data_IF_075527367100
#
_entry.id   IF_075527367100
#
_cell.length_a   1.000
_cell.length_b   1.000
_cell.length_c   1.000
_cell.angle_alpha   90.00
_cell.angle_beta   90.00
_cell.angle_gamma   90.00
#
_symmetry.space_group_name_H-M   'P 1'
#
loop_
_entity.id
_entity.type
_entity.pdbx_description
1 polymer ?
#
# COMPACT_ATOMS: atom_id res chain seq x y z
N UNK A 1 -18.49 9.82 0.16
CA UNK A 1 -17.17 10.33 -0.70
C UNK A 1 -16.36 11.12 0.90
N UNK A 2 -16.91 11.86 1.41
CA UNK A 2 -16.66 13.07 2.39
C UNK A 2 -16.37 12.30 3.73
N UNK A 3 -16.80 10.94 4.23
CA UNK A 3 -16.46 10.58 5.21
C UNK A 3 -15.06 9.52 4.76
N UNK A 4 -15.24 9.37 3.87
CA UNK A 4 -13.90 7.82 3.53
C UNK A 4 -12.63 9.03 3.89
N UNK A 5 -12.73 10.02 2.94
CA UNK A 5 -11.34 10.91 3.26
C UNK A 5 -11.39 11.15 4.38
N UNK A 6 -11.80 12.19 5.39
CA UNK A 6 -11.94 11.76 6.86
C UNK A 6 -11.28 10.70 7.44
N UNK A 7 -11.93 9.31 6.89
CA UNK A 7 -11.47 8.44 7.67
C UNK A 7 -10.05 8.02 7.66
N UNK A 8 -9.67 8.19 5.97
CA UNK A 8 -7.85 8.12 5.85
C UNK A 8 -7.40 9.15 6.48
N UNK A 9 -7.34 10.50 6.51
CA UNK A 9 -6.84 11.39 7.28
C UNK A 9 -6.67 10.81 8.71
N UNK A 10 -8.15 10.33 9.08
CA UNK A 10 -7.95 10.39 10.91
C UNK A 10 -7.14 9.02 10.96
N UNK A 11 -6.59 7.94 9.97
CA UNK A 11 -5.91 7.05 10.30
C UNK A 11 -4.22 7.38 10.14
N UNK A 12 -4.07 7.86 9.07
CA UNK A 12 -2.55 8.24 9.23
C UNK A 12 -1.98 8.45 10.12
N UNK A 13 -2.04 8.82 11.56
CA UNK A 13 -1.32 8.85 12.91
C UNK A 13 -1.23 7.54 13.11
N UNK A 14 -0.02 7.48 13.52
CA UNK A 14 0.15 6.33 14.13
C UNK A 14 -0.39 5.95 15.55
N UNK A 15 -0.24 6.71 16.51
CA UNK A 15 -0.97 7.12 17.46
C UNK A 15 -2.35 6.81 18.11
N UNK A 16 -3.20 7.23 16.74
CA UNK A 16 -4.57 6.97 16.57
C UNK A 16 -5.29 5.42 16.05
N UNK A 17 -4.28 4.98 15.24
CA UNK A 17 -4.47 3.50 14.71
C UNK A 17 -3.96 2.46 16.25
N UNK A 18 -2.98 3.01 17.09
CA UNK A 18 -3.01 2.02 18.32
C UNK A 18 -3.97 2.61 19.16
N UNK A 19 -4.61 3.46 19.62
CA UNK A 19 -5.82 4.19 19.99
C UNK A 19 -6.92 3.38 19.65
N UNK A 20 -6.93 3.42 18.53
CA UNK A 20 -8.13 1.94 17.68
C UNK A 20 -7.85 1.00 18.08
N UNK A 21 -6.92 -0.15 17.91
CA UNK A 21 -6.66 -1.39 18.86
C UNK A 21 -6.83 -1.38 20.17
N UNK A 22 -6.44 -0.30 20.95
CA UNK A 22 -6.60 -0.57 22.22
C UNK A 22 -8.97 -0.69 22.64
N UNK A 23 -8.89 0.30 22.05
CA UNK A 23 -10.58 0.58 22.13
C UNK A 23 -11.13 -0.59 21.26
N UNK A 24 -10.73 -1.53 20.38
CA UNK A 24 -11.18 -2.32 19.42
C UNK A 24 -12.39 -3.12 20.06
N UNK A 25 -11.77 -4.06 21.24
CA UNK A 25 -12.57 -5.07 21.98
C UNK A 25 -13.25 -4.24 23.25
N UNK A 26 -12.97 -3.28 23.95
CA UNK A 26 -13.04 -3.01 25.25
C UNK A 26 -13.27 -1.62 25.00
N UNK A 27 -13.90 -0.95 26.18
CA UNK A 27 -14.13 0.62 26.16
C UNK A 27 -13.52 0.77 27.27
N UNK A 28 -12.39 2.29 27.06
CA UNK A 28 -11.63 2.74 27.69
C UNK A 28 -12.04 4.23 28.18
N UNK A 29 -11.62 4.92 29.35
CA UNK A 29 -11.63 6.17 29.59
C UNK A 29 -10.34 6.74 28.79
N UNK A 30 -10.49 7.93 28.64
CA UNK A 30 -9.09 9.07 28.04
C UNK A 30 -7.94 8.58 29.12
N UNK A 31 -8.35 8.31 30.08
CA UNK A 31 -7.17 8.50 31.32
C UNK A 31 -6.03 7.09 31.07
N UNK A 32 -7.54 6.16 31.16
CA UNK A 32 -6.69 4.48 30.75
C UNK A 32 -6.29 4.35 29.62
N UNK A 33 -6.37 5.05 28.43
CA UNK A 33 -5.83 4.90 27.08
C UNK A 33 -4.67 5.95 27.13
N UNK A 34 -4.83 7.30 28.00
CA UNK A 34 -3.28 8.10 28.48
C UNK A 34 -2.18 7.49 28.90
N UNK A 35 -2.72 6.24 29.73
CA UNK A 35 -1.55 5.62 30.60
C UNK A 35 -0.66 4.54 29.70
N UNK A 36 -1.46 4.20 28.41
CA UNK A 36 -0.23 3.46 27.70
C UNK A 36 0.48 3.96 26.33
N UNK A 37 0.64 5.00 26.42
CA UNK A 37 1.12 6.38 25.75
C UNK A 37 2.18 6.80 26.26
N UNK A 38 3.47 7.57 25.57
CA UNK A 38 4.39 8.60 26.01
C UNK A 38 4.24 9.88 25.82
N UNK A 39 2.47 10.45 25.78
CA UNK A 39 1.65 11.47 25.76
C UNK A 39 0.99 11.95 26.56
N UNK A 40 0.53 13.22 26.57
CA UNK A 40 -0.55 14.04 27.49
C UNK A 40 -1.62 13.29 27.66
N UNK A 41 -2.33 13.53 28.58
CA UNK A 41 -4.29 12.88 28.69
C UNK A 41 -4.69 14.16 27.64
N UNK A 42 -4.34 15.60 27.46
CA UNK A 42 -4.81 16.52 26.45
C UNK A 42 -5.03 16.31 24.80
N UNK A 43 -3.19 15.64 24.82
CA UNK A 43 -3.03 15.09 23.63
C UNK A 43 -4.07 13.42 23.34
N UNK A 44 -4.37 12.65 23.59
CA UNK A 44 -4.97 11.74 23.49
C UNK A 44 -6.46 11.93 23.94
N UNK A 45 -7.00 13.35 24.23
CA UNK A 45 -8.45 13.78 23.90
C UNK A 45 -8.33 14.32 22.69
N UNK A 46 -7.63 14.96 22.03
CA UNK A 46 -7.19 15.47 20.63
C UNK A 46 -7.28 14.31 19.45
N UNK A 47 -6.64 13.17 19.90
CA UNK A 47 -6.71 11.88 19.01
C UNK A 47 -7.82 11.46 18.98
N UNK A 48 -8.52 11.26 20.57
CA UNK A 48 -9.92 10.78 20.44
C UNK A 48 -11.39 11.82 19.64
N UNK A 49 -10.91 12.78 19.65
CA UNK A 49 -11.63 13.78 18.48
C UNK A 49 -11.57 13.62 17.70
N UNK A 50 -10.87 13.60 16.85
CA UNK A 50 -10.37 13.52 15.46
C UNK A 50 -11.26 11.68 14.86
N UNK A 51 -10.68 10.96 16.08
CA UNK A 51 -11.62 9.67 16.03
C UNK A 51 -13.10 9.26 15.50
N UNK A 52 -13.51 10.31 16.65
CA UNK A 52 -15.27 10.23 16.78
C UNK A 52 -15.52 11.12 15.55
N UNK A 53 -14.93 12.11 15.36
CA UNK A 53 -15.80 13.39 13.89
C UNK A 53 -15.15 12.52 12.79
N UNK A 54 -14.03 11.66 12.97
CA UNK A 54 -13.86 10.81 11.43
C UNK A 54 -14.92 9.28 11.65
N UNK A 55 -15.81 9.22 12.48
CA UNK A 55 -16.95 8.23 12.77
C UNK A 55 -16.13 6.60 13.55
N UNK A 56 -14.81 6.97 13.63
CA UNK A 56 -14.01 5.61 13.66
C UNK A 56 -13.89 5.11 15.49
N UNK A 57 -14.48 6.33 15.88
CA UNK A 57 -14.87 6.05 17.45
C UNK A 57 -16.05 6.56 17.77
N UNK A 58 -16.47 6.13 19.08
CA UNK A 58 -17.69 6.56 19.80
C UNK A 58 -17.58 6.55 21.42
N UNK A 59 -18.10 7.42 21.90
CA UNK A 59 -18.05 7.69 23.38
C UNK A 59 -19.56 7.51 24.20
N UNK A 60 -19.29 6.88 25.35
CA UNK A 60 -20.55 7.13 26.29
C UNK A 60 -20.15 7.53 27.21
N UNK A 61 -21.24 8.83 28.16
CA UNK A 61 -20.76 9.33 29.32
C UNK A 61 -21.28 7.50 30.62
N UNK A 62 -20.46 7.44 31.22
CA UNK A 62 -20.85 6.63 32.22
C UNK A 62 -20.05 7.57 33.72
N UNK A 63 -20.82 7.91 34.44
CA UNK A 63 -20.77 8.71 35.57
C UNK A 63 -20.30 10.31 35.04
N UNK A 64 -19.13 10.85 35.58
CA UNK A 64 -18.17 12.06 35.06
C UNK A 64 -17.35 11.69 34.45
N UNK A 65 -17.49 10.13 33.69
CA UNK A 65 -15.98 9.89 32.50
C UNK A 65 -16.53 9.51 31.36
N UNK A 66 -16.02 9.86 30.37
CA UNK A 66 -16.38 9.14 29.08
C UNK A 66 -15.26 7.84 28.76
N UNK A 67 -16.43 6.93 28.37
CA UNK A 67 -15.64 5.77 27.94
C UNK A 67 -15.57 5.43 26.56
N UNK A 68 -14.88 5.18 25.35
CA UNK A 68 -14.22 5.12 23.91
C UNK A 68 -14.61 3.81 23.74
N UNK A 69 -15.38 3.56 22.67
CA UNK A 69 -15.28 2.17 21.49
C UNK A 69 -15.02 2.67 20.32
N UNK A 70 -14.60 1.24 19.89
CA UNK A 70 -13.95 1.51 18.44
C UNK A 70 -15.12 1.01 17.58
N UNK A 71 -15.54 1.86 16.45
CA UNK A 71 -16.82 1.67 15.21
C UNK A 71 -16.40 0.73 14.51
N UNK A 72 -16.66 -0.35 14.51
CA UNK A 72 -16.27 -1.56 13.51
C UNK A 72 -17.05 -1.25 12.00
N UNK A 73 -17.95 -0.53 12.45
CA UNK A 73 -19.02 -0.43 11.12
C UNK A 73 -18.06 0.48 9.98
N UNK A 74 -17.80 1.30 10.26
CA UNK A 74 -17.08 2.51 9.97
C UNK A 74 -15.80 1.67 9.06
N UNK A 75 -15.22 0.83 9.96
CA UNK A 75 -13.94 0.34 8.71
C UNK A 75 -14.44 -0.61 8.35
N UNK A 76 -15.77 -1.33 8.24
CA UNK A 76 -16.30 -2.51 7.17
C UNK A 76 -17.08 -1.39 6.01
N UNK A 77 -17.53 -0.19 6.37
CA UNK A 77 -17.60 0.24 4.87
C UNK A 77 -16.20 1.09 4.63
N UNK A 78 -15.79 1.30 4.99
CA UNK A 78 -14.21 1.48 4.26
C UNK A 78 -13.76 0.31 3.63
N UNK A 79 -13.54 -0.86 4.04
CA UNK A 79 -12.97 -2.48 3.26
C UNK A 79 -14.57 -2.25 2.38
N UNK A 80 -15.85 -2.28 2.49
CA UNK A 80 -16.22 -2.54 1.28
C UNK A 80 -16.17 -1.23 0.30
N UNK A 81 -16.28 -0.02 0.30
CA UNK A 81 -15.68 1.14 -0.54
C UNK A 81 -14.42 0.72 -1.04
N UNK A 82 -13.55 0.19 -0.44
CA UNK A 82 -12.24 -0.30 -0.86
C UNK A 82 -12.34 -1.93 -1.70
N UNK A 83 -13.44 -2.89 -1.59
CA UNK A 83 -13.96 -3.94 -1.75
C UNK A 83 -14.58 -3.79 -3.31
N UNK A 84 -15.15 -2.67 -2.86
CA UNK A 84 -16.14 -2.12 -4.45
C UNK A 84 -15.30 -1.73 -5.42
N UNK A 85 -14.10 -0.84 -5.10
CA UNK A 85 -13.15 -0.52 -6.28
C UNK A 85 -12.76 -1.97 -6.86
N UNK A 86 -12.60 -2.76 -6.28
CA UNK A 86 -11.97 -4.06 -6.72
C UNK A 86 -12.72 -5.05 -7.86
N UNK A 87 -13.99 -4.80 -8.21
CA UNK A 87 -14.99 -4.87 -8.92
C UNK A 87 -15.22 -4.28 -10.05
N UNK A 88 -14.32 -3.25 -10.25
CA UNK A 88 -14.10 -1.93 -11.72
C UNK A 88 -13.22 -3.19 -12.40
N UNK A 89 -13.32 -4.35 -12.54
CA UNK A 89 -12.68 -4.92 -13.53
C UNK A 89 -12.64 -4.61 -14.88
N UNK A 90 -12.15 -4.22 -16.25
CA UNK A 90 -12.50 -4.20 -17.36
C UNK A 90 -13.30 -5.03 -18.11
N UNK A 91 -13.12 -6.26 -17.55
CA UNK A 91 -14.15 -7.69 -18.21
C UNK A 91 -16.23 -6.98 -17.80
N UNK A 92 -16.38 -6.02 -16.94
CA UNK A 92 -17.48 -6.04 -16.75
C UNK A 92 -18.01 -4.71 -17.33
N UNK A 93 -17.54 -4.26 -18.24
CA UNK A 93 -17.34 -3.02 -18.87
C UNK A 93 -18.68 -2.94 -19.84
N UNK A 94 -20.12 -2.98 -19.70
CA UNK A 94 -21.17 -2.79 -20.49
C UNK A 94 -21.18 -1.34 -21.25
N UNK A 95 -20.29 -1.29 -22.29
CA UNK A 95 -20.37 -0.37 -23.38
C UNK A 95 -21.85 -0.13 -23.61
N UNK A 96 -22.50 -0.03 -22.81
CA UNK A 96 -24.12 0.24 -22.64
C UNK A 96 -24.30 1.36 -21.57
N UNK A 97 -23.72 1.17 -20.84
CA UNK A 97 -24.04 1.80 -19.23
C UNK A 97 -24.20 3.40 -19.30
N UNK A 98 -25.33 4.18 -18.79
CA UNK A 98 -24.88 5.33 -19.04
C UNK A 98 -24.32 6.32 -18.15
N UNK A 99 -23.10 7.03 -18.98
CA UNK A 99 -22.46 8.06 -18.34
C UNK A 99 -23.07 8.68 -17.36
N UNK A 100 -23.00 8.30 -15.49
CA UNK A 100 -23.53 9.38 -14.47
C UNK A 100 -22.91 10.13 -14.51
N UNK A 101 -23.30 11.28 -15.32
CA UNK A 101 -22.83 12.81 -15.39
C UNK A 101 -23.20 13.40 -14.19
N UNK A 102 -22.84 13.13 -12.56
CA UNK A 102 -23.21 14.06 -12.39
C UNK A 102 -22.28 14.94 -11.84
N UNK A 103 -22.93 16.78 -12.30
CA UNK A 103 -22.45 17.70 -11.85
C UNK A 103 -21.37 17.69 -10.70
N UNK A 104 -20.05 18.10 -11.21
CA UNK A 104 -19.08 18.17 -9.43
C UNK A 104 -18.29 16.91 -9.44
N UNK A 105 -18.82 15.97 -10.00
CA UNK A 105 -17.23 14.79 -10.11
C UNK A 105 -16.15 14.96 -10.67
N UNK A 106 -15.25 14.84 -10.36
CA UNK A 106 -14.07 14.80 -11.31
C UNK A 106 -13.74 13.57 -11.37
N UNK A 107 -13.97 12.96 -12.81
CA UNK A 107 -13.46 11.79 -12.87
C UNK A 107 -12.16 12.06 -13.66
N UNK A 108 -11.29 11.31 -12.69
CA UNK A 108 -9.89 11.05 -12.87
C UNK A 108 -9.72 10.06 -12.96
N UNK A 109 -8.78 10.05 -14.17
CA UNK A 109 -8.21 8.30 -14.89
C UNK A 109 -7.39 7.57 -13.27
N UNK A 110 -7.83 6.11 -13.59
CA UNK A 110 -7.51 5.97 -12.47
C UNK A 110 -6.60 4.03 -13.22
N UNK A 111 -5.26 4.28 -12.49
CA UNK A 111 -4.21 3.15 -12.81
C UNK A 111 -4.68 1.98 -12.63
N UNK A 112 -4.92 0.83 -12.92
CA UNK A 112 -5.07 -0.75 -12.71
C UNK A 112 -4.13 -1.77 -12.91
N UNK A 113 -3.46 -1.89 -11.67
CA UNK A 113 -2.72 -3.33 -12.07
C UNK A 113 -2.39 -4.47 -11.44
N UNK A 114 -2.42 -5.37 -11.92
CA UNK A 114 -2.84 -6.97 -11.08
C UNK A 114 -1.55 -8.18 -11.84
N UNK A 115 -1.31 -8.48 -10.49
CA UNK A 115 -0.73 -10.08 -11.15
C UNK A 115 -0.85 -11.13 -9.62
N UNK A 116 -0.70 -12.26 -10.03
CA UNK A 116 -0.68 -13.41 -9.78
C UNK A 116 0.82 -13.66 -9.23
N UNK A 117 0.90 -13.99 -7.73
CA UNK A 117 2.77 -14.42 -7.32
C UNK A 117 2.44 -15.95 -6.66
N UNK A 118 3.15 -16.80 -6.88
CA UNK A 118 3.07 -18.11 -6.18
C UNK A 118 3.49 -18.41 -4.76
N UNK A 119 3.50 -17.45 -3.74
CA UNK A 119 3.49 -17.30 -2.52
C UNK A 119 2.60 -16.50 -1.77
N UNK A 120 2.50 -16.87 -0.32
CA UNK A 120 1.04 -16.73 0.42
C UNK A 120 1.17 -14.98 0.77
N UNK A 121 0.07 -14.61 1.32
CA UNK A 121 -0.17 -13.22 1.64
C UNK A 121 0.73 -12.46 2.16
N UNK A 122 1.32 -13.26 3.26
CA UNK A 122 2.20 -12.88 4.46
C UNK A 122 3.76 -12.70 3.74
N UNK A 123 3.95 -13.29 3.31
CA UNK A 123 4.99 -13.30 1.94
C UNK A 123 5.46 -12.31 1.14
N UNK A 124 4.28 -11.74 0.20
CA UNK A 124 4.01 -10.58 -0.13
C UNK A 124 3.64 -9.54 0.02
N UNK A 125 3.31 -9.73 1.21
CA UNK A 125 3.35 -8.12 2.16
C UNK A 125 4.75 -7.95 2.41
N UNK A 126 5.80 -9.19 2.84
CA UNK A 126 6.81 -8.65 3.16
C UNK A 126 7.77 -8.31 2.00
N UNK A 127 7.48 -8.56 0.91
CA UNK A 127 8.14 -8.26 -0.45
C UNK A 127 8.19 -6.55 -0.24
N UNK A 128 6.71 -5.90 0.09
CA UNK A 128 6.99 -4.74 -0.15
C UNK A 128 7.15 -3.84 1.40
N UNK A 129 7.97 -4.39 2.83
CA UNK A 129 7.53 -3.76 4.03
C UNK A 129 9.15 -4.24 4.24
N UNK A 130 9.71 -5.55 3.91
CA UNK A 130 11.19 -5.68 4.29
C UNK A 130 12.22 -5.12 3.32
N UNK A 131 13.18 -3.78 3.60
CA UNK A 131 13.84 -3.42 2.49
C UNK A 131 14.73 -4.42 1.95
N UNK A 132 15.06 -5.90 2.24
CA UNK A 132 16.14 -6.73 2.03
C UNK A 132 15.48 -7.13 0.77
N UNK A 133 14.51 -7.93 1.34
CA UNK A 133 13.64 -8.42 0.41
C UNK A 133 13.14 -8.29 -1.04
N UNK A 134 12.76 -6.43 -0.70
CA UNK A 134 12.07 -5.47 -1.94
C UNK A 134 13.31 -5.16 -2.82
N UNK A 135 14.65 -5.00 -1.81
CA UNK A 135 15.96 -4.71 -3.07
C UNK A 135 15.71 -6.00 -3.78
N UNK A 136 16.06 -7.07 -3.40
CA UNK A 136 16.11 -8.69 -4.06
C UNK A 136 14.78 -8.81 -5.26
N UNK A 137 13.91 -8.22 -5.42
CA UNK A 137 12.92 -8.40 -5.95
C UNK A 137 12.92 -7.75 -7.48
N UNK A 138 13.22 -6.06 -6.58
CA UNK A 138 13.17 -5.29 -7.43
C UNK A 138 14.43 -5.00 -8.14
N UNK A 139 15.16 -5.19 -8.18
CA UNK A 139 16.26 -5.57 -8.70
C UNK A 139 17.61 -4.55 -8.42
N UNK A 140 17.21 -3.55 -7.45
CA UNK A 140 17.73 -2.61 -7.36
C UNK A 140 17.60 -1.56 -5.57
N UNK A 141 18.93 -1.37 -5.03
CA UNK A 141 19.21 -0.97 -3.93
C UNK A 141 17.55 -0.27 -3.14
N UNK A 142 16.65 -0.99 -2.34
CA UNK A 142 15.64 -0.10 -1.78
C UNK A 142 15.78 0.29 0.00
N UNK A 143 15.97 1.70 -0.09
CA UNK A 143 15.98 1.87 1.30
C UNK A 143 14.57 2.01 1.69
N UNK A 144 14.47 1.92 2.86
CA UNK A 144 12.77 1.69 3.73
C UNK A 144 13.22 1.62 5.36
N UNK A 145 13.17 3.35 6.08
CA UNK A 145 13.18 3.78 7.04
C UNK A 145 12.24 4.70 7.37
N UNK A 146 11.61 4.28 8.41
CA UNK A 146 10.39 5.31 9.78
C UNK A 146 9.51 5.54 8.25
N UNK A 147 8.92 4.38 7.68
CA UNK A 147 7.63 4.70 6.87
C UNK A 147 8.03 5.11 5.17
N UNK A 148 9.18 5.40 4.95
CA UNK A 148 9.80 6.00 4.29
C UNK A 148 10.68 5.54 3.14
N UNK A 149 10.44 5.35 1.75
CA UNK A 149 11.39 4.58 0.82
C UNK A 149 11.82 5.28 -0.03
N UNK A 150 13.07 4.81 -0.83
CA UNK A 150 13.82 5.69 -1.94
C UNK A 150 14.30 4.06 -2.77
N UNK A 151 14.79 4.57 -3.97
CA UNK A 151 14.83 3.67 -4.63
C UNK A 151 15.59 4.38 -6.12
N UNK A 152 16.44 4.02 -6.41
CA UNK A 152 17.30 4.54 -8.01
C UNK A 152 16.89 3.23 -9.14
N UNK A 153 16.61 3.26 -10.29
CA UNK A 153 16.19 2.35 -11.01
C UNK A 153 17.61 2.24 -11.65
N UNK A 154 17.55 1.31 -12.40
CA UNK A 154 19.05 1.20 -13.49
C UNK A 154 19.53 2.12 -14.43
N UNK A 155 17.86 2.44 -15.11
CA UNK A 155 18.28 4.16 -15.79
C UNK A 155 18.16 5.22 -15.15
N UNK A 156 18.26 5.27 -14.19
CA UNK A 156 18.98 6.80 -13.56
C UNK A 156 17.77 7.16 -12.50
N UNK A 157 16.25 6.90 -12.72
CA UNK A 157 14.75 7.54 -12.48
C UNK A 157 14.94 7.05 -10.74
N UNK A 158 15.07 8.62 -10.21
CA UNK A 158 14.93 7.67 -8.84
C UNK A 158 13.26 8.27 -8.33
N UNK A 159 12.79 7.13 -7.47
CA UNK A 159 11.39 7.00 -6.76
C UNK A 159 11.94 7.26 -5.52
N UNK A 160 10.62 8.33 -4.45
CA UNK A 160 10.88 8.61 -3.04
C UNK A 160 9.38 8.52 -2.63
N UNK A 161 9.02 7.78 -1.77
CA UNK A 161 7.58 8.28 -1.06
C UNK A 161 7.71 7.42 0.56
N UNK A 162 6.66 7.99 0.94
CA UNK A 162 6.36 6.59 2.09
C UNK A 162 5.33 6.14 1.66
N UNK A 163 4.87 5.08 3.39
CA UNK A 163 3.89 4.51 3.46
C UNK A 163 3.04 5.04 4.39
N UNK A 164 1.40 5.56 3.66
CA UNK A 164 0.53 6.34 4.44
C UNK A 164 -0.08 5.96 5.55
N UNK A 165 -0.62 4.02 4.96
CA UNK A 165 -1.27 3.29 6.09
C UNK A 165 -0.45 2.35 5.43
N UNK A 166 -0.22 1.29 6.56
CA UNK A 166 0.13 0.07 6.49
C UNK A 166 -0.76 -1.30 6.88
N UNK A 167 -1.49 -2.04 6.62
CA UNK A 167 -2.77 -3.20 7.05
C UNK A 167 -2.17 -4.79 6.83
N UNK A 168 -1.06 -5.06 7.40
CA UNK A 168 -0.56 -6.59 7.57
C UNK A 168 -1.67 -7.73 7.16
N UNK A 169 -2.36 -8.33 6.76
CA UNK A 169 -1.00 -8.49 5.66
C UNK A 169 -1.83 -8.14 4.06
N UNK A 170 -2.68 -7.26 4.58
CA UNK A 170 -3.76 -6.61 3.12
C UNK A 170 -3.75 -5.22 1.86
N UNK A 171 -3.37 -4.67 3.03
CA UNK A 171 -3.03 -3.34 2.42
C UNK A 171 -2.04 -2.24 2.88
N UNK A 172 -1.34 -1.49 1.57
CA UNK A 172 -0.15 -0.64 1.63
C UNK A 172 -0.87 0.04 0.93
N UNK A 173 -0.99 1.73 1.62
CA UNK A 173 -1.42 2.73 1.13
C UNK A 173 0.16 3.65 0.79
N UNK A 174 0.26 4.45 -0.03
CA UNK A 174 1.81 5.20 -0.19
C UNK A 174 1.27 6.08 -1.15
N UNK A 175 2.36 7.65 -0.58
CA UNK A 175 2.70 8.24 -1.16
C UNK A 175 4.01 8.10 -2.42
N UNK A 176 4.02 8.59 -3.41
CA UNK A 176 5.23 8.54 -3.90
C UNK A 176 5.49 9.57 -4.68
N UNK A 177 6.85 10.00 -5.52
CA UNK A 177 7.11 11.06 -6.78
C UNK A 177 8.36 10.37 -7.48
N UNK A 178 8.59 10.67 -8.31
CA UNK A 178 9.67 10.81 -9.00
C UNK A 178 10.56 12.15 -9.27
N UNK A 179 11.98 11.73 -8.82
CA UNK A 179 13.25 12.92 -9.07
C UNK A 179 13.21 12.87 -10.38
N UNK A 180 12.57 13.03 -11.28
CA UNK A 180 13.19 12.97 -12.57
C UNK A 180 12.26 13.72 -13.10
N UNK A 181 12.59 15.03 -13.60
CA UNK A 181 11.69 15.94 -15.16
C UNK A 181 11.58 15.30 -16.49
N UNK A 182 12.06 14.36 -16.62
CA UNK A 182 12.17 13.59 -18.22
C UNK A 182 10.90 12.27 -17.62
N UNK A 183 10.46 11.95 -16.73
CA UNK A 183 8.81 11.58 -16.47
C UNK A 183 7.67 12.16 -17.21
N UNK A 184 6.95 11.93 -16.91
CA UNK A 184 5.15 12.53 -17.53
C UNK A 184 4.58 13.13 -16.32
N UNK A 185 5.05 13.00 -14.70
CA UNK A 185 4.51 12.96 -13.95
C UNK A 185 5.65 13.84 -12.91
N UNK A 186 6.14 14.71 -13.62
CA UNK A 186 7.46 15.96 -12.50
C UNK A 186 6.80 16.77 -11.79
N UNK A 187 7.63 15.63 -10.55
CA UNK A 187 6.98 16.74 -8.88
C UNK A 187 5.80 16.64 -8.61
N UNK A 188 5.05 15.86 -8.68
CA UNK A 188 3.84 15.76 -8.45
C UNK A 188 4.02 14.21 -7.45
N UNK A 189 3.30 14.89 -6.40
CA UNK A 189 2.90 13.52 -5.51
C UNK A 189 1.93 12.68 -5.68
N UNK A 190 1.99 10.95 -6.07
CA UNK A 190 1.02 10.65 -6.68
C UNK A 190 0.37 9.65 -5.00
N UNK A 191 -0.55 9.23 -5.04
CA UNK A 191 -1.18 8.52 -4.43
C UNK A 191 -1.72 7.00 -4.91
N UNK A 192 -1.26 5.22 -4.14
CA UNK A 192 -1.76 4.50 -4.47
C UNK A 192 -2.08 3.61 -3.23
N UNK A 193 -2.92 2.62 -4.01
CA UNK A 193 -3.49 2.16 -3.42
C UNK A 193 -2.75 -0.17 -3.46
N UNK A 194 -1.89 -0.75 -2.80
CA UNK A 194 -1.92 -1.65 -3.10
C UNK A 194 -2.06 -2.87 -1.83
N UNK A 195 -3.04 -3.46 -2.99
CA UNK A 195 -3.98 -4.16 -1.78
C UNK A 195 -3.23 -5.92 -2.44
N UNK A 196 -3.19 -6.69 -1.65
CA UNK A 196 -3.38 -8.09 -1.41
C UNK A 196 -3.82 -8.89 -1.11
N UNK A 197 -4.57 -9.99 -2.01
CA UNK A 197 -5.66 -11.19 -1.55
C UNK A 197 -4.78 -11.98 -1.78
N UNK A 198 -5.53 -13.21 -0.36
CA UNK A 198 -5.13 -14.96 -0.92
C UNK A 198 -6.24 -15.14 -2.19
N UNK A 199 -5.01 -16.04 -2.71
CA UNK A 199 -5.17 -17.25 -4.38
C UNK A 199 -4.94 -18.73 -4.11
N UNK A 200 -5.46 -19.16 -3.57
CA UNK A 200 -5.35 -20.80 -3.44
C UNK A 200 -4.17 -20.69 -2.70
N UNK A 201 -2.94 -21.30 -3.29
CA UNK A 201 -1.69 -21.49 -2.17
C UNK A 201 -0.92 -20.55 -2.64
N UNK A 202 -0.94 -18.82 -3.49
CA UNK A 202 -0.54 -18.51 -3.82
C UNK A 202 -1.30 -16.95 -3.52
N UNK A 203 -1.08 -15.93 -3.84
CA UNK A 203 -1.72 -14.47 -3.81
C UNK A 203 -1.63 -13.10 -5.15
N UNK A 204 -2.94 -12.78 -4.46
CA UNK A 204 -3.16 -11.87 -6.31
C UNK A 204 -2.62 -10.55 -5.57
N UNK A 205 -2.30 -9.72 -6.20
CA UNK A 205 -1.66 -8.09 -6.03
C UNK A 205 -2.46 -7.07 -6.88
N UNK A 206 -3.27 -6.38 -6.41
CA UNK A 206 -3.54 -5.20 -6.94
C UNK A 206 -3.30 -3.96 -6.27
N UNK A 207 -3.04 -2.94 -7.57
CA UNK A 207 -2.37 -1.52 -7.71
C UNK A 207 -3.31 -0.69 -8.09
N UNK A 208 -4.08 0.21 -7.80
CA UNK A 208 -5.36 1.20 -8.05
C UNK A 208 -4.64 2.29 -7.47
N UNK A 209 -4.08 3.44 -8.50
CA UNK A 209 -3.56 4.95 -8.37
C UNK A 209 -4.47 5.71 -9.25
N UNK A 210 -5.01 6.74 -8.31
CA UNK A 210 -5.19 7.92 -9.25
C UNK A 210 -3.91 8.99 -9.71
N UNK A 211 -4.33 9.28 -10.83
CA UNK A 211 -3.72 10.40 -11.69
C UNK A 211 -4.24 11.44 -12.67
N UNK A 212 -3.70 12.37 -12.51
CA UNK A 212 -4.40 13.24 -13.62
C UNK A 212 -5.13 13.68 -14.67
N UNK A 213 -3.98 12.85 -15.87
CA UNK A 213 -3.97 12.88 -16.97
C UNK A 213 -3.85 11.54 -17.75
N UNK A 214 -4.67 11.52 -18.91
CA UNK A 214 -4.34 10.19 -19.47
C UNK A 214 -3.05 9.79 -20.28
N UNK A 215 -2.18 10.88 -20.04
CA UNK A 215 -0.43 10.32 -20.07
C UNK A 215 0.02 10.02 -19.37
N UNK A 216 -0.28 10.34 -18.26
CA UNK A 216 0.47 9.84 -16.86
C UNK A 216 -0.15 8.23 -16.65
N UNK A 217 -1.57 8.13 -17.24
CA UNK A 217 -1.97 7.15 -17.02
C UNK A 217 -1.53 6.18 -17.98
N UNK A 218 -0.96 6.32 -18.85
CA UNK A 218 -0.21 5.48 -20.02
C UNK A 218 0.95 4.58 -19.52
N UNK A 219 2.23 6.18 -18.91
CA UNK A 219 3.03 5.75 -18.29
C UNK A 219 3.11 4.94 -17.01
N UNK A 220 1.75 5.35 -16.25
CA UNK A 220 1.90 4.43 -14.63
C UNK A 220 1.54 3.23 -14.73
N UNK A 221 0.61 2.74 -15.39
CA UNK A 221 0.24 1.29 -16.75
C UNK A 221 1.35 0.62 -16.96
N UNK A 222 2.33 1.43 -17.55
CA UNK A 222 3.56 0.73 -18.33
C UNK A 222 4.50 0.47 -16.93
N UNK A 223 4.52 1.11 -16.06
CA UNK A 223 5.81 1.34 -14.81
C UNK A 223 5.26 0.19 -13.86
N UNK A 224 3.90 0.41 -13.47
CA UNK A 224 3.28 -0.72 -12.86
C UNK A 224 3.52 -2.51 -13.62
N UNK A 225 3.03 -2.14 -14.72
CA UNK A 225 3.45 -3.96 -15.35
C UNK A 225 5.22 -3.86 -15.10
N UNK A 226 5.91 -3.64 -15.01
CA UNK A 226 7.36 -3.87 -14.98
C UNK A 226 7.35 -3.90 -13.37
N UNK A 227 7.47 -3.51 -12.57
CA UNK A 227 7.27 -3.66 -10.94
C UNK A 227 6.63 -5.09 -10.89
N UNK A 228 5.19 -5.06 -11.10
CA UNK A 228 4.45 -6.36 -10.72
C UNK A 228 5.22 -7.20 -11.60
N UNK A 229 5.79 -7.20 -12.68
CA UNK A 229 6.69 -8.54 -13.81
C UNK A 229 7.46 -8.29 -12.73
N UNK A 230 8.02 -7.86 -12.21
CA UNK A 230 10.05 -8.29 -11.21
C UNK A 230 9.28 -8.74 -10.01
N UNK A 231 8.48 -8.21 -9.48
CA UNK A 231 8.23 -9.35 -8.38
C UNK A 231 7.38 -10.73 -8.64
N UNK A 232 6.79 -11.04 -9.51
CA UNK A 232 6.32 -12.05 -10.06
C UNK A 232 7.29 -13.01 -10.42
N UNK A 233 8.44 -12.31 -10.89
CA UNK A 233 9.84 -13.21 -11.36
C UNK A 233 10.78 -13.03 -10.42
N UNK A 234 10.96 -12.33 -9.20
CA UNK A 234 11.53 -12.53 -8.16
C UNK A 234 11.20 -13.11 -6.64
N UNK A 235 9.83 -13.22 -6.68
CA UNK A 235 9.25 -14.26 -5.52
C UNK A 235 9.56 -15.45 -5.90
N UNK A 236 8.94 -16.34 -7.22
CA UNK A 236 9.02 -17.37 -7.69
C UNK A 236 10.43 -17.90 -7.50
N UNK A 237 11.62 -17.11 -8.09
CA UNK A 237 13.01 -17.47 -7.45
C UNK A 237 13.69 -17.21 -5.86
N UNK A 238 12.52 -17.22 -4.72
CA UNK A 238 12.87 -16.99 -3.40
C UNK A 238 12.58 -18.77 -2.93
N UNK A 239 11.32 -18.66 -3.73
CA UNK A 239 11.03 -20.29 -3.36
C UNK A 239 11.53 -21.48 -3.70
N UNK A 240 12.07 -21.57 -5.09
CA UNK A 240 12.95 -22.16 -5.38
C UNK A 240 14.44 -21.74 -5.94
N UNK A 241 15.30 -22.25 -4.86
CA UNK A 241 16.46 -21.89 -4.64
C UNK A 241 17.34 -22.89 -5.58
N UNK A 242 17.02 -24.05 -5.82
CA UNK A 242 17.39 -25.24 -6.19
C UNK A 242 17.25 -25.08 -7.77
N UNK A 243 16.80 -24.44 -8.64
CA UNK A 243 16.87 -24.45 -9.72
C UNK A 243 17.31 -23.18 -9.96
N UNK A 244 18.05 -22.07 -9.59
CA UNK A 244 19.23 -21.38 -9.88
C UNK A 244 20.20 -22.14 -9.96
N UNK A 245 20.56 -22.88 -9.23
CA UNK A 245 21.97 -23.27 -9.13
C UNK A 245 22.45 -23.98 -10.84
N UNK A 246 21.21 -24.86 -11.69
CA UNK A 246 21.25 -25.57 -12.59
C UNK A 246 21.84 -24.70 -13.89
N UNK A 247 21.37 -23.39 -13.90
CA UNK A 247 21.43 -22.45 -14.72
C UNK A 247 22.75 -21.44 -15.33
N UNK A 248 23.62 -21.79 -14.19
CA UNK A 248 25.20 -21.04 -14.35
C UNK A 248 25.74 -21.95 -15.71
N UNK A 249 26.20 -21.32 -16.61
CA UNK A 249 26.56 -21.41 -17.63
C UNK A 249 27.97 -21.78 -17.48
N UNK A 250 28.57 -23.10 -18.17
CA UNK A 250 30.00 -23.70 -17.48
C UNK A 250 31.07 -22.64 -18.00
N UNK A 251 31.88 -22.44 -17.31
CA UNK A 251 32.93 -21.44 -17.39
C UNK A 251 34.04 -21.95 -18.41
N UNK A 252 34.60 -21.20 -19.77
CA UNK A 252 35.13 -21.87 -20.51
C UNK A 252 36.44 -22.38 -20.06
N UNK A 253 36.89 -23.86 -20.33
CA UNK A 253 38.16 -24.30 -19.97
C UNK A 253 39.58 -23.02 -20.70
N UNK A 254 39.95 -22.63 -19.82
CA UNK A 254 41.31 -21.65 -20.35
C UNK A 254 42.23 -23.04 -21.04
N UNK A 255 42.32 -22.99 -22.18
CA UNK A 255 43.58 -23.74 -23.18
C UNK A 255 44.96 -22.95 -22.34
N UNK A 256 45.74 -23.68 -21.83
CA UNK A 256 47.05 -23.41 -21.78
C UNK A 256 47.66 -23.92 -22.71
N UNK A 257 48.16 -23.00 -23.76
CA UNK A 257 48.92 -23.42 -24.40
C UNK A 257 50.41 -23.39 -24.14
N UNK A 258 51.43 -24.85 -25.05
CA UNK A 258 52.89 -24.87 -24.34
C UNK A 258 53.68 -23.47 -24.98
N UNK A 259 54.49 -23.21 -24.10
CA UNK A 259 55.49 -22.02 -24.92
C UNK A 259 56.57 -22.98 -25.31
N UNK A 260 57.43 -22.30 -26.50
CA UNK A 260 58.37 -23.27 -26.90
C UNK A 260 59.45 -23.75 -26.30
#
# INVERSE_FOLDING_TARGET
MRDIQKVLAALTSPVRREILGLIWDRELSAGEIAAAFPVTKPTISQHLAVLREAGLAESTAVGTSRRYRARRDALRGLRAALGSAGRWTNADRDPASPEVTSAGVRTAPVVLASTDVDTSQEATFAAFTDPVIYSRWLGVPVTLQDGRFACTMEWGTSVRGRYELVCPPELIVMRWDFEDDNVPVPGGEMTGYLRIRPRGSGSHVEVHQLVDTPAQATFMEGAWAMVLGRLQAGVTRAVNPAETMLSRPARPKRHSSPRP
#
